data_IF_289121789751
#
_entry.id   IF_289121789751
#
_cell.length_a   1.000
_cell.length_b   1.000
_cell.length_c   1.000
_cell.angle_alpha   90.00
_cell.angle_beta   90.00
_cell.angle_gamma   90.00
#
_symmetry.space_group_name_H-M   'P 1'
#
loop_
_entity.id
_entity.type
_entity.pdbx_description
1 polymer ?
#
# COMPACT_ATOMS: atom_id res chain seq x y z
N UNK A 1 -6.35 -3.79 -32.33
CA UNK A 1 -5.03 -3.86 -31.98
C UNK A 1 -5.03 -2.53 -31.23
N UNK A 2 -5.62 -2.53 -30.32
CA UNK A 2 -5.42 -0.52 -29.93
C UNK A 2 -3.48 -0.73 -28.85
N UNK A 3 -3.08 -0.22 -28.92
CA UNK A 3 -2.32 0.18 -28.70
C UNK A 3 -2.28 1.62 -27.90
N UNK A 4 -2.50 1.46 -26.61
CA UNK A 4 -2.97 2.40 -25.40
C UNK A 4 -1.54 3.01 -25.43
N UNK A 5 -1.06 4.40 -25.94
CA UNK A 5 0.24 5.14 -25.63
C UNK A 5 -0.30 6.08 -24.19
N UNK A 6 0.59 5.36 -23.31
CA UNK A 6 0.29 6.12 -22.03
C UNK A 6 1.22 7.18 -22.52
N UNK A 7 0.08 8.42 -22.35
CA UNK A 7 0.60 9.98 -22.63
C UNK A 7 1.68 10.39 -21.50
N UNK A 8 3.08 10.49 -22.04
CA UNK A 8 4.11 11.05 -21.37
C UNK A 8 3.83 12.86 -21.06
N UNK A 9 3.02 13.17 -20.55
CA UNK A 9 2.75 14.72 -19.81
C UNK A 9 2.80 14.90 -18.20
N UNK A 10 3.72 14.32 -17.57
CA UNK A 10 3.84 15.34 -16.22
C UNK A 10 5.76 15.26 -16.33
N UNK A 11 6.66 14.72 -16.77
CA UNK A 11 8.35 15.56 -16.46
C UNK A 11 8.76 16.24 -17.34
N UNK A 12 8.86 17.52 -17.11
CA UNK A 12 9.84 18.02 -17.41
C UNK A 12 10.88 18.95 -16.42
N UNK A 13 11.19 18.10 -15.99
CA UNK A 13 12.30 18.58 -14.94
C UNK A 13 13.87 17.73 -15.41
N UNK A 14 14.83 18.68 -15.98
CA UNK A 14 16.17 18.16 -16.40
C UNK A 14 16.19 16.85 -17.10
N UNK A 15 17.00 17.17 -18.21
CA UNK A 15 17.20 16.18 -19.45
C UNK A 15 18.58 15.65 -19.04
N UNK A 16 18.79 14.27 -18.39
CA UNK A 16 19.78 13.65 -19.29
C UNK A 16 21.75 13.83 -18.09
N UNK A 17 21.06 13.55 -16.55
CA UNK A 17 21.55 12.11 -17.15
C UNK A 17 20.51 10.99 -15.89
N UNK A 18 19.82 11.84 -15.45
CA UNK A 18 18.28 11.36 -14.39
C UNK A 18 17.47 10.57 -15.20
N UNK A 19 17.22 10.87 -16.67
CA UNK A 19 16.13 10.28 -17.16
C UNK A 19 16.85 8.95 -17.49
N UNK A 20 17.85 8.34 -18.08
CA UNK A 20 18.06 7.15 -18.12
C UNK A 20 17.98 5.75 -16.58
N UNK A 21 18.78 6.37 -15.60
CA UNK A 21 18.54 6.30 -13.86
C UNK A 21 17.31 5.99 -13.95
N UNK A 22 16.56 7.23 -13.70
CA UNK A 22 15.37 7.08 -13.41
C UNK A 22 14.15 6.03 -14.47
N UNK A 23 14.81 5.61 -15.80
CA UNK A 23 13.64 4.77 -16.38
C UNK A 23 14.27 3.41 -16.00
N UNK A 24 15.59 2.95 -16.10
CA UNK A 24 16.07 2.03 -14.88
C UNK A 24 15.31 1.69 -13.57
N UNK A 25 15.26 2.24 -12.77
CA UNK A 25 14.85 2.74 -11.80
C UNK A 25 13.21 1.85 -11.55
N UNK A 26 12.66 2.81 -12.80
CA UNK A 26 10.81 2.99 -12.71
C UNK A 26 11.30 1.03 -12.99
N UNK A 27 11.63 0.52 -13.63
CA UNK A 27 11.71 -0.83 -14.29
C UNK A 27 11.52 -1.87 -13.17
N UNK A 28 12.28 -1.46 -12.42
CA UNK A 28 12.14 -2.46 -11.14
C UNK A 28 11.95 -1.59 -9.95
N UNK A 29 10.94 -0.83 -10.20
CA UNK A 29 10.07 -0.05 -9.33
C UNK A 29 8.64 -0.88 -8.27
N UNK A 30 8.96 -1.12 -7.40
CA UNK A 30 7.96 -2.15 -6.33
C UNK A 30 7.14 -1.17 -5.36
N UNK A 31 6.01 -0.82 -5.17
CA UNK A 31 4.93 -0.63 -4.70
C UNK A 31 4.25 -1.34 -4.45
N UNK A 32 3.85 -2.84 -3.43
CA UNK A 32 3.05 -3.19 -2.62
C UNK A 32 1.42 -2.62 -2.32
N UNK A 33 1.57 -1.65 -1.74
CA UNK A 33 0.40 -0.99 -1.39
C UNK A 33 0.28 0.35 -1.68
N UNK A 34 -0.84 0.99 -1.22
CA UNK A 34 -1.30 2.30 -1.39
C UNK A 34 -1.82 3.02 -2.70
N UNK A 35 -2.04 3.59 -3.08
CA UNK A 35 -2.40 4.46 -4.19
C UNK A 35 -1.26 5.00 -5.29
N UNK A 36 -1.51 3.97 -6.63
CA UNK A 36 -0.75 4.28 -7.74
C UNK A 36 -0.28 5.48 -7.76
N UNK A 37 1.12 5.96 -8.27
CA UNK A 37 1.64 7.55 -8.44
C UNK A 37 1.40 8.03 -7.24
N UNK A 38 1.25 7.72 -6.10
CA UNK A 38 1.47 8.28 -4.41
C UNK A 38 3.07 8.28 -3.91
N UNK A 39 3.76 7.48 -4.76
CA UNK A 39 5.31 7.60 -4.48
C UNK A 39 6.28 7.68 -5.66
N UNK A 40 7.06 8.27 -5.76
CA UNK A 40 8.16 8.54 -6.81
C UNK A 40 8.81 8.25 -6.63
N UNK A 41 10.55 7.86 -7.23
CA UNK A 41 12.08 8.32 -6.84
C UNK A 41 12.01 9.55 -6.95
N UNK A 42 12.81 10.19 -6.05
CA UNK A 42 13.65 11.26 -6.54
C UNK A 42 14.94 11.43 -6.58
N UNK A 43 16.04 10.95 -5.83
CA UNK A 43 17.09 10.64 -6.15
C UNK A 43 17.83 8.70 -6.00
N UNK A 44 18.78 8.78 -6.36
CA UNK A 44 19.24 7.05 -5.63
C UNK A 44 18.94 6.79 -4.22
N UNK A 45 18.58 7.49 -3.47
CA UNK A 45 18.72 7.15 -2.10
C UNK A 45 17.30 7.61 -1.42
N UNK A 46 16.35 8.17 -2.36
CA UNK A 46 15.04 9.17 -1.90
C UNK A 46 14.05 9.29 -2.84
N UNK A 47 12.61 9.11 -1.59
CA UNK A 47 11.57 9.04 -2.51
C UNK A 47 10.66 10.33 -2.33
N UNK A 48 9.89 10.57 -3.27
CA UNK A 48 8.82 12.05 -2.83
C UNK A 48 7.59 11.30 -2.51
N UNK A 49 7.30 11.04 -1.67
CA UNK A 49 5.80 10.06 -1.31
C UNK A 49 4.85 12.00 -1.21
N UNK A 50 3.75 11.91 -2.00
CA UNK A 50 2.41 12.61 -2.18
C UNK A 50 1.72 12.50 -0.93
N UNK A 51 1.57 14.08 -0.24
CA UNK A 51 0.52 14.22 0.45
C UNK A 51 -1.02 14.44 0.66
N UNK A 52 -1.69 13.27 1.49
CA UNK A 52 -3.19 13.53 1.18
C UNK A 52 -3.12 14.54 2.04
N UNK A 53 -3.94 15.59 1.82
CA UNK A 53 -5.12 16.85 2.29
C UNK A 53 -3.92 17.73 3.42
N UNK A 54 -4.27 17.83 4.81
CA UNK A 54 -3.50 18.57 5.96
C UNK A 54 -2.39 18.16 6.28
N UNK A 55 -1.07 17.52 5.85
CA UNK A 55 -0.19 17.58 5.59
C UNK A 55 0.44 16.93 7.32
N UNK A 56 -0.36 16.09 7.50
CA UNK A 56 -0.34 15.60 8.51
C UNK A 56 0.30 14.48 9.20
N UNK A 57 0.97 13.66 7.57
CA UNK A 57 2.15 13.04 7.64
C UNK A 57 3.36 13.68 8.07
N UNK A 58 3.64 15.34 7.43
CA UNK A 58 4.83 15.78 7.33
C UNK A 58 5.48 15.55 8.61
N UNK A 59 4.33 16.25 9.86
CA UNK A 59 3.99 17.06 10.89
C UNK A 59 4.61 15.30 11.75
N UNK A 60 4.38 14.04 11.63
CA UNK A 60 4.24 12.90 11.87
C UNK A 60 5.89 12.04 11.89
N UNK A 61 6.68 12.41 10.86
CA UNK A 61 8.00 12.06 10.07
C UNK A 61 8.51 13.28 10.91
N UNK A 62 8.48 14.31 11.17
CA UNK A 62 8.96 15.64 11.67
C UNK A 62 9.38 15.31 13.19
N UNK A 63 8.38 14.69 13.96
CA UNK A 63 8.43 14.67 15.06
C UNK A 63 9.17 13.10 15.44
N UNK A 64 8.59 12.28 14.59
CA UNK A 64 8.94 10.78 14.83
C UNK A 64 11.15 10.91 14.43
N UNK A 65 11.31 11.82 13.34
CA UNK A 65 12.98 11.69 13.62
C UNK A 65 13.31 12.82 14.39
N UNK A 66 12.63 13.24 15.36
CA UNK A 66 13.53 13.93 16.65
C UNK A 66 13.40 12.99 17.73
N UNK A 67 12.53 12.03 17.92
CA UNK A 67 12.39 10.69 18.73
C UNK A 67 13.73 10.05 18.43
N UNK A 68 14.50 9.62 19.79
CA UNK A 68 15.87 9.07 19.71
C UNK A 68 15.65 7.61 20.10
N UNK A 69 14.67 7.41 20.76
CA UNK A 69 14.22 5.73 20.45
C UNK A 69 13.67 5.08 18.82
N UNK A 70 12.94 5.86 18.39
CA UNK A 70 12.65 5.90 16.95
C UNK A 70 13.59 5.85 16.07
N UNK A 71 14.83 6.34 16.10
CA UNK A 71 16.17 5.76 15.41
C UNK A 71 16.45 4.52 14.96
N UNK A 72 16.13 4.38 13.67
CA UNK A 72 16.68 3.29 13.09
C UNK A 72 15.60 2.32 12.85
N UNK A 73 13.93 2.40 13.26
CA UNK A 73 12.77 2.16 12.92
C UNK A 73 12.17 2.58 12.02
N UNK A 74 12.17 3.79 11.36
CA UNK A 74 11.65 4.40 10.52
C UNK A 74 12.24 4.91 9.48
N UNK A 75 11.81 5.15 8.60
CA UNK A 75 12.40 5.74 7.19
C UNK A 75 13.34 7.35 7.67
N UNK A 76 14.42 7.77 7.34
CA UNK A 76 14.93 8.76 7.33
C UNK A 76 14.04 10.31 7.19
N UNK A 77 13.55 10.90 7.67
CA UNK A 77 12.99 11.88 6.52
C UNK A 77 13.67 13.19 6.62
N UNK A 78 13.04 14.03 5.36
CA UNK A 78 14.30 14.71 5.20
C UNK A 78 13.91 16.31 4.88
N UNK A 79 12.69 16.74 4.36
CA UNK A 79 11.93 17.51 4.11
C UNK A 79 10.77 17.23 3.91
N UNK A 80 9.80 18.77 3.64
CA UNK A 80 8.43 18.68 2.76
C UNK A 80 8.65 19.80 1.69
N UNK A 81 8.12 19.41 0.74
CA UNK A 81 8.20 19.96 -0.84
C UNK A 81 7.00 20.14 -1.11
N UNK A 82 6.74 21.53 -1.93
CA UNK A 82 5.79 21.89 -2.59
C UNK A 82 6.22 22.05 -4.13
N UNK A 83 4.92 21.42 -5.01
CA UNK A 83 5.27 21.28 -6.52
C UNK A 83 4.41 21.03 -7.15
N UNK A 84 3.54 21.86 -8.15
CA UNK A 84 2.73 22.24 -8.82
C UNK A 84 1.41 22.08 -8.12
N UNK A 85 1.79 23.36 -7.14
CA UNK A 85 0.05 23.04 -6.04
C UNK A 85 0.17 21.87 -5.13
N UNK A 86 1.36 20.54 -5.25
CA UNK A 86 0.97 19.66 -4.21
C UNK A 86 1.79 19.38 -3.43
N UNK A 87 1.59 18.78 -2.18
CA UNK A 87 2.71 18.53 -1.35
C UNK A 87 3.60 17.36 -1.11
N UNK A 88 4.41 17.57 -1.31
CA UNK A 88 5.67 15.73 -0.88
C UNK A 88 6.32 15.74 0.46
N UNK A 89 6.47 14.64 0.65
CA UNK A 89 8.02 14.50 1.63
C UNK A 89 8.78 14.00 0.56
N UNK A 90 10.06 14.23 0.83
CA UNK A 90 10.92 13.44 0.94
C UNK A 90 11.36 12.54 1.88
N UNK A 91 11.37 11.25 1.94
CA UNK A 91 11.69 10.09 3.01
C UNK A 91 13.11 9.20 1.99
N UNK A 92 13.38 8.32 2.89
CA UNK A 92 14.89 7.55 2.74
C UNK A 92 14.16 6.16 1.87
N UNK A 93 14.66 6.08 0.84
CA UNK A 93 14.29 4.52 0.04
C UNK A 93 15.18 3.49 0.99
N UNK A 94 14.12 3.21 1.50
CA UNK A 94 13.97 1.45 2.26
C UNK A 94 15.23 -0.13 1.45
N UNK A 95 14.73 0.00 0.41
CA UNK A 95 15.18 -1.01 -0.69
C UNK A 95 16.45 -0.43 -1.33
N UNK A 96 16.69 0.75 -1.26
CA UNK A 96 18.26 0.77 -1.70
C UNK A 96 19.21 0.18 -1.46
N UNK A 97 19.19 -0.20 0.20
CA UNK A 97 20.16 -1.16 1.20
C UNK A 97 20.26 -2.70 0.38
N UNK A 98 18.57 -2.88 -0.68
CA UNK A 98 19.05 -4.60 -1.45
C UNK A 98 19.95 -4.56 -2.20
N UNK A 99 20.55 -5.22 -2.80
CA UNK A 99 21.30 -5.51 -4.13
C UNK A 99 21.04 -5.73 -5.47
N UNK A 100 19.94 -6.64 -5.16
CA UNK A 100 18.55 -6.45 -5.96
C UNK A 100 17.00 -6.59 -5.70
N UNK A 101 16.60 -5.39 -5.57
CA UNK A 101 15.02 -5.05 -5.05
C UNK A 101 14.01 -6.14 -5.61
N UNK A 102 14.85 -6.73 -6.99
CA UNK A 102 13.50 -7.89 -7.84
C UNK A 102 13.70 -8.61 -7.54
N UNK A 103 15.15 -9.38 -6.79
CA UNK A 103 14.72 -10.35 -5.89
C UNK A 103 14.99 -10.35 -4.15
N UNK A 104 14.34 -9.10 -3.73
CA UNK A 104 13.82 -9.24 -1.77
C UNK A 104 12.46 -9.01 -1.92
N UNK A 105 12.22 -9.74 -1.10
CA UNK A 105 11.10 -10.42 -0.68
C UNK A 105 10.38 -9.09 -0.06
N UNK A 106 9.52 -8.47 0.17
CA UNK A 106 8.63 -7.46 0.81
C UNK A 106 7.60 -7.84 1.23
N UNK A 107 7.20 -7.46 2.30
CA UNK A 107 5.76 -7.71 3.18
C UNK A 107 5.48 -5.51 3.68
N UNK A 108 3.75 -5.88 3.57
CA UNK A 108 3.44 -4.37 4.04
C UNK A 108 2.49 -5.20 4.88
N UNK A 109 2.57 -4.92 6.50
CA UNK A 109 1.87 -4.87 7.36
C UNK A 109 1.23 -3.80 7.88
N UNK A 110 -0.37 -3.83 7.54
CA UNK A 110 -1.08 -2.71 8.21
C UNK A 110 -1.33 -3.38 10.01
N UNK A 111 -0.81 -1.96 10.98
CA UNK A 111 -0.87 -2.07 12.06
C UNK A 111 -2.16 -2.01 12.40
N UNK A 112 -2.85 -2.28 13.93
CA UNK A 112 -3.87 -1.78 14.56
C UNK A 112 -5.26 -2.91 14.45
N UNK A 113 -5.90 -2.62 15.43
CA UNK A 113 -7.07 -3.26 15.44
C UNK A 113 -8.50 -2.89 14.77
N UNK A 114 -7.88 -1.12 15.10
CA UNK A 114 -8.77 0.06 14.07
C UNK A 114 -8.00 0.66 13.48
N UNK A 115 -8.25 0.29 11.64
CA UNK A 115 -7.75 1.23 10.74
C UNK A 115 -8.15 2.28 9.79
N UNK A 116 -9.39 3.07 11.03
CA UNK A 116 -9.89 4.48 10.54
C UNK A 116 -10.09 5.30 11.58
N UNK A 117 -9.89 6.84 11.67
CA UNK A 117 -9.55 7.42 12.60
C UNK A 117 -11.12 7.68 13.34
N UNK A 118 -10.93 8.23 14.17
CA UNK A 118 -12.34 8.74 15.12
C UNK A 118 -13.43 9.82 14.44
N UNK A 119 -12.55 10.44 13.90
CA UNK A 119 -13.04 11.38 13.02
C UNK A 119 -13.42 11.47 11.68
N UNK A 120 -13.35 10.00 11.14
CA UNK A 120 -14.23 9.29 9.97
C UNK A 120 -15.21 9.13 10.45
N UNK A 121 -15.87 8.54 11.77
CA UNK A 121 -16.60 7.71 11.70
C UNK A 121 -17.78 8.61 11.21
N UNK A 122 -18.25 10.31 11.59
CA UNK A 122 -19.38 10.66 11.04
C UNK A 122 -19.52 11.08 9.79
N UNK A 123 -18.30 10.67 9.11
CA UNK A 123 -18.82 10.60 7.34
C UNK A 123 -19.41 10.09 6.60
N UNK A 124 -20.43 10.48 6.29
CA UNK A 124 -21.61 9.87 5.43
C UNK A 124 -21.41 9.54 4.05
N UNK A 125 -19.98 10.19 3.76
CA UNK A 125 -19.82 10.17 2.27
C UNK A 125 -20.00 8.72 1.48
N UNK A 126 -20.37 8.39 0.77
CA UNK A 126 -20.33 6.72 -0.13
C UNK A 126 -20.03 7.02 -1.16
N UNK A 127 -19.22 5.93 -1.70
CA UNK A 127 -18.08 5.50 -2.38
C UNK A 127 -18.24 4.48 -3.44
N UNK A 128 -18.48 4.54 -4.86
CA UNK A 128 -18.81 3.10 -5.82
C UNK A 128 -17.60 2.42 -5.25
N UNK A 129 -16.40 2.97 -5.65
CA UNK A 129 -15.48 1.99 -5.87
C UNK A 129 -14.87 0.99 -4.65
N UNK A 130 -15.36 1.40 -3.47
CA UNK A 130 -15.39 0.53 -1.93
C UNK A 130 -16.16 -0.22 -1.89
N UNK A 131 -17.43 -0.35 -2.98
CA UNK A 131 -18.37 -0.87 -2.57
C UNK A 131 -18.30 -2.70 -4.00
N UNK A 132 -17.53 -1.51 -4.87
CA UNK A 132 -16.76 -2.50 -5.74
C UNK A 132 -15.96 -3.76 -5.30
N UNK A 133 -14.89 -2.74 -4.04
CA UNK A 133 -13.90 -3.54 -3.59
C UNK A 133 -14.55 -4.62 -2.56
N UNK A 134 -15.79 -3.99 -1.65
CA UNK A 134 -16.17 -5.00 -0.72
C UNK A 134 -16.77 -6.85 -1.49
N UNK A 135 -17.72 -6.44 -2.80
CA UNK A 135 -17.97 -7.43 -3.57
C UNK A 135 -16.97 -8.30 -3.91
N UNK A 136 -15.94 -7.80 -4.65
CA UNK A 136 -15.35 -8.32 -5.06
C UNK A 136 -14.64 -9.18 -3.83
N UNK A 137 -14.64 -9.22 -2.96
CA UNK A 137 -14.14 -10.26 -1.61
C UNK A 137 -15.21 -10.80 -1.28
N UNK A 138 -16.05 -10.50 -1.08
CA UNK A 138 -17.56 -10.97 -0.82
C UNK A 138 -18.65 -10.80 -1.66
N UNK A 139 -19.05 -11.35 -2.26
CA UNK A 139 -20.32 -10.56 -3.16
C UNK A 139 -21.41 -10.68 -2.07
N UNK A 140 -22.08 -11.48 -1.24
CA UNK A 140 -23.07 -11.55 -0.09
C UNK A 140 -23.17 -10.44 0.93
N UNK A 141 -21.75 -10.24 1.69
CA UNK A 141 -21.36 -8.74 2.07
C UNK A 141 -22.37 -7.85 1.86
N UNK A 142 -22.61 -7.22 1.07
CA UNK A 142 -23.39 -6.08 1.24
C UNK A 142 -24.93 -6.09 1.31
N UNK A 143 -25.72 -5.50 2.14
CA UNK A 143 -27.21 -5.11 2.27
C UNK A 143 -27.81 -5.08 1.55
N UNK A 144 -29.07 -5.27 1.17
CA UNK A 144 -29.68 -4.92 0.26
C UNK A 144 -29.87 -3.59 -0.17
N UNK A 145 -29.74 -2.54 0.70
CA UNK A 145 -29.81 -1.44 0.40
C UNK A 145 -28.80 -0.91 0.30
N UNK A 146 -27.67 -1.32 0.64
CA UNK A 146 -25.92 -1.19 -0.16
C UNK A 146 -26.44 -1.86 -1.64
N UNK A 147 -26.50 -2.89 -2.04
CA UNK A 147 -26.29 -3.04 -3.77
C UNK A 147 -27.47 -2.31 -4.60
N UNK A 148 -28.62 -2.41 -3.91
CA UNK A 148 -29.93 -1.08 -4.58
C UNK A 148 -28.75 0.08 -4.56
N UNK A 149 -28.59 0.81 -4.16
CA UNK A 149 -27.40 2.27 -4.19
C UNK A 149 -25.81 1.56 -5.06
N UNK A 150 -25.47 0.49 -5.08
CA UNK A 150 -23.92 0.46 -5.37
C UNK A 150 -23.03 1.21 -4.70
N UNK A 151 -23.44 1.69 -3.64
CA UNK A 151 -22.24 2.48 -3.04
C UNK A 151 -21.93 2.14 -1.63
N UNK A 152 -21.04 2.45 -0.85
CA UNK A 152 -21.07 2.14 0.65
C UNK A 152 -19.85 3.31 1.15
N UNK A 153 -20.66 4.06 2.63
CA UNK A 153 -19.37 4.38 2.75
C UNK A 153 -17.91 3.83 3.38
N UNK A 154 -16.71 4.90 3.92
CA UNK A 154 -15.77 4.74 3.91
C UNK A 154 -15.81 3.91 5.26
N UNK A 155 -16.05 4.69 6.23
CA UNK A 155 -16.61 3.51 7.55
C UNK A 155 -16.69 1.98 7.27
N UNK A 156 -18.01 2.07 6.54
CA UNK A 156 -18.23 0.42 6.74
C UNK A 156 -17.38 -0.57 5.74
N UNK A 157 -16.56 0.08 4.80
CA UNK A 157 -15.71 -0.44 4.09
C UNK A 157 -14.61 -1.04 5.47
N UNK A 158 -14.02 -0.60 5.93
CA UNK A 158 -13.29 -0.42 6.92
C UNK A 158 -13.27 -1.73 8.20
N UNK A 159 -14.62 -1.21 8.45
CA UNK A 159 -15.32 -2.53 9.31
C UNK A 159 -15.35 -3.73 8.80
N UNK A 160 -15.43 -3.78 7.61
CA UNK A 160 -15.94 -5.12 6.41
C UNK A 160 -13.95 -5.70 6.69
N UNK A 161 -13.26 -4.66 5.92
CA UNK A 161 -12.21 -5.40 5.97
C UNK A 161 -11.03 -5.96 7.37
N UNK A 162 -11.78 -4.97 8.53
CA UNK A 162 -10.92 -5.14 9.56
C UNK A 162 -11.48 -6.68 10.39
N UNK A 163 -12.79 -7.24 10.00
CA UNK A 163 -13.28 -8.44 10.87
C UNK A 163 -13.04 -9.41 9.55
N UNK A 164 -12.75 -9.42 8.16
CA UNK A 164 -12.61 -10.26 7.15
C UNK A 164 -10.91 -10.49 7.07
N UNK A 165 -10.18 -9.99 8.36
CA UNK A 165 -9.00 -9.90 8.28
C UNK A 165 -8.29 -10.32 9.91
N UNK A 166 -6.70 -10.85 9.94
CA UNK A 166 -6.44 -10.43 11.84
C UNK A 166 -6.95 -8.98 12.10
N UNK A 167 -6.98 -8.05 11.77
CA UNK A 167 -6.92 -6.89 12.24
C UNK A 167 -7.48 -6.80 13.67
N UNK A 168 -8.87 -7.53 13.81
CA UNK A 168 -9.85 -7.35 14.76
C UNK A 168 -9.26 -8.10 15.65
N UNK A 169 -8.34 -9.52 16.12
CA UNK A 169 -8.52 -10.32 16.45
C UNK A 169 -6.92 -10.08 16.99
N UNK A 170 -5.92 -9.96 16.10
CA UNK A 170 -4.56 -10.06 16.39
C UNK A 170 -3.92 -8.61 16.51
N UNK A 171 -4.74 -7.39 15.55
CA UNK A 171 -4.50 -6.07 15.71
C UNK A 171 -3.22 -5.44 14.70
N UNK A 172 -3.40 -7.10 13.66
CA UNK A 172 -2.41 -6.62 12.66
C UNK A 172 -2.96 -7.26 11.38
N UNK A 173 -2.41 -6.89 9.99
CA UNK A 173 -2.84 -7.89 8.71
C UNK A 173 -1.92 -7.36 7.83
N UNK A 174 -1.78 -8.13 7.04
CA UNK A 174 -0.72 -8.65 5.37
C UNK A 174 -1.74 -7.87 4.99
N UNK A 175 -1.34 -6.77 4.18
CA UNK A 175 -2.05 -6.37 2.98
C UNK A 175 -1.26 -6.38 1.68
N UNK A 176 -0.25 -6.83 1.98
CA UNK A 176 0.65 -7.36 0.22
C UNK A 176 1.56 -7.96 0.75
N UNK A 177 2.01 -8.88 -0.36
CA UNK A 177 3.34 -9.58 -0.05
C UNK A 177 4.27 -9.72 -1.52
N UNK A 178 5.46 -8.99 -1.16
CA UNK A 178 5.97 -9.89 -2.70
C UNK A 178 7.33 -10.76 -2.12
N UNK A 179 7.01 -12.40 -2.39
CA UNK A 179 7.43 -13.34 -2.20
C UNK A 179 8.68 -13.38 -3.45
N UNK A 180 10.44 -13.46 -3.41
CA UNK A 180 11.37 -13.58 -4.51
C UNK A 180 11.55 -14.97 -4.25
N UNK A 181 11.04 -15.45 -5.34
CA UNK A 181 11.04 -17.03 -5.91
C UNK A 181 12.49 -16.81 -6.44
N UNK A 182 13.65 -17.80 -5.43
CA UNK A 182 14.23 -18.05 -5.63
C UNK A 182 13.79 -19.60 -6.38
N UNK A 183 14.06 -19.76 -7.84
CA UNK A 183 14.09 -20.95 -8.17
C UNK A 183 14.95 -21.64 -7.93
N UNK A 184 14.83 -22.56 -6.80
CA UNK A 184 15.93 -23.70 -5.99
C UNK A 184 15.29 -24.91 -7.61
N UNK A 185 17.01 -24.38 -8.23
CA UNK A 185 17.21 -25.49 -9.05
C UNK A 185 16.95 -26.66 -8.69
N UNK A 186 15.90 -27.76 -8.40
CA UNK A 186 15.72 -28.87 -8.17
C UNK A 186 16.25 -29.87 -9.73
N UNK A 187 17.52 -29.88 -9.14
CA UNK A 187 17.24 -31.20 -11.08
C UNK A 187 16.66 -33.08 -10.12
N UNK A 188 15.56 -32.67 -10.14
CA UNK A 188 14.22 -33.63 -10.53
C UNK A 188 12.57 -33.29 -10.80
N UNK A 189 12.81 -34.03 -12.04
CA UNK A 189 11.18 -34.19 -12.14
C UNK A 189 9.87 -33.03 -10.86
N UNK A 190 9.03 -32.15 -12.03
CA UNK A 190 8.16 -31.40 -11.96
C UNK A 190 7.05 -32.16 -11.45
N UNK A 191 6.11 -31.70 -10.44
CA UNK A 191 5.22 -31.94 -9.65
C UNK A 191 4.34 -30.56 -9.32
N UNK A 192 4.15 -29.80 -9.77
CA UNK A 192 2.60 -29.07 -9.45
C UNK A 192 3.12 -28.84 -8.17
N UNK A 193 3.09 -28.07 -6.87
CA UNK A 193 2.09 -28.09 -5.62
C UNK A 193 1.77 -26.51 -6.07
N UNK A 194 0.26 -26.36 -5.89
CA UNK A 194 -0.20 -25.61 -6.01
C UNK A 194 -0.85 -25.28 -4.24
N UNK A 195 -0.18 -23.37 -3.59
CA UNK A 195 -0.41 -23.69 -2.59
C UNK A 195 -1.71 -22.67 -2.00
N UNK A 196 -3.03 -23.13 -2.20
CA UNK A 196 -4.34 -22.52 -1.50
C UNK A 196 -3.91 -22.41 0.07
N UNK A 197 -3.67 -20.46 0.47
CA UNK A 197 -4.18 -20.29 1.59
C UNK A 197 -5.51 -20.17 2.02
N UNK A 198 -5.94 -20.91 2.61
CA UNK A 198 -7.67 -20.66 2.87
C UNK A 198 -7.67 -20.35 4.09
N UNK A 199 -7.96 -19.34 4.39
CA UNK A 199 -8.47 -18.71 5.81
C UNK A 199 -9.18 -19.62 6.30
N UNK A 200 -9.01 -19.69 7.27
CA UNK A 200 -9.86 -21.08 8.52
C UNK A 200 -10.85 -20.36 9.44
N UNK A 201 -12.09 -20.19 8.94
CA UNK A 201 -12.58 -19.57 9.10
C UNK A 201 -13.32 -20.14 11.31
N UNK A 202 -12.53 -19.57 11.90
CA UNK A 202 -12.69 -19.87 13.47
C UNK A 202 -14.35 -20.64 13.31
N UNK A 203 -14.38 -21.56 13.60
CA UNK A 203 -15.93 -22.74 14.18
C UNK A 203 -15.96 -22.25 15.52
N UNK A 204 -16.62 -20.91 16.15
CA UNK A 204 -17.09 -20.76 17.04
C UNK A 204 -18.19 -21.21 17.21
N UNK A 205 -18.71 -22.30 17.18
CA UNK A 205 -20.08 -22.71 17.99
C UNK A 205 -20.10 -23.69 18.75
N UNK A 206 -21.29 -23.73 20.15
CA UNK A 206 -20.71 -24.57 21.32
C UNK A 206 -19.49 -24.03 22.29
N UNK A 207 -20.36 -23.33 23.08
CA UNK A 207 -21.17 -23.69 24.48
C UNK A 207 -21.60 -22.15 25.30
N UNK A 208 -23.06 -23.80 26.01
CA UNK A 208 -24.39 -22.38 26.24
C UNK A 208 -25.10 -22.39 25.22
#
# INVERSE_FOLDING_TARGET
MFCFQVSVETMAITALPMDVWLKERLKKWVQLSGHEGSIVPASTCTLYKKQAGNCSEARAYEAISRDPYLTGFTPRYFKQLQKNDECFIEIEDLLQQFADPTKTSIMDIKMGTRTFLESEVSNTKRRKDLYDKMTAIDPDEPTPEERACGEITKLRYMQFRERESSSAELGFRIEAAKVSLVYMDFPYSQSSLHYTITPTRSAASHLQ
#
